data_IF_763611204190
#
_entry.id   IF_763611204190
#
_cell.length_a   1.000
_cell.length_b   1.000
_cell.length_c   1.000
_cell.angle_alpha   90.00
_cell.angle_beta   90.00
_cell.angle_gamma   90.00
#
_symmetry.space_group_name_H-M   'P 1'
#
loop_
_entity.id
_entity.type
_entity.pdbx_description
1 polymer ?
#
# COMPACT_ATOMS: atom_id res chain seq x y z
N UNK A 1 -0.85 -13.72 11.59
CA UNK A 1 -1.31 -12.27 10.77
C UNK A 1 -1.88 -11.45 11.45
N UNK A 2 -1.36 -9.83 12.00
CA UNK A 2 -2.04 -8.97 12.05
C UNK A 2 -3.01 -8.38 11.62
N UNK A 3 -4.41 -8.36 12.09
CA UNK A 3 -5.59 -8.16 11.04
C UNK A 3 -5.23 -6.88 11.23
N UNK A 4 -4.86 -5.89 9.80
CA UNK A 4 -4.81 -4.15 9.99
C UNK A 4 -5.74 -3.50 10.44
N UNK A 5 -7.29 -4.44 10.63
CA UNK A 5 -8.34 -3.66 11.12
C UNK A 5 -9.04 -4.32 11.78
N UNK A 6 -9.42 -3.80 13.47
CA UNK A 6 -10.48 -4.22 13.98
C UNK A 6 -12.27 -4.50 13.40
N UNK A 7 -12.73 -5.51 13.80
CA UNK A 7 -13.71 -6.03 13.27
C UNK A 7 -15.10 -3.98 14.08
N UNK A 8 -14.11 -3.36 14.83
CA UNK A 8 -15.27 -2.28 15.19
C UNK A 8 -14.44 -1.45 14.06
N UNK A 9 -13.34 -1.13 14.01
CA UNK A 9 -13.04 -0.28 12.80
C UNK A 9 -13.73 -0.62 11.21
N UNK A 10 -13.70 -1.53 11.11
CA UNK A 10 -14.69 -1.87 9.81
C UNK A 10 -15.62 -1.69 9.83
N UNK A 11 -16.46 -1.71 10.82
CA UNK A 11 -17.59 -0.97 10.90
C UNK A 11 -18.07 0.44 11.35
N UNK A 12 -17.25 0.79 11.68
CA UNK A 12 -17.05 2.46 11.95
C UNK A 12 -16.49 3.03 10.26
N UNK A 13 -16.37 2.18 9.57
CA UNK A 13 -15.86 2.72 7.93
C UNK A 13 -17.02 2.84 7.13
N UNK A 14 -17.90 1.06 7.27
CA UNK A 14 -19.18 1.16 6.87
C UNK A 14 -20.19 2.40 6.96
N UNK A 15 -20.34 2.73 8.89
CA UNK A 15 -20.89 3.38 9.28
C UNK A 15 -20.78 4.63 8.30
N UNK A 16 -19.33 5.44 8.47
CA UNK A 16 -19.15 6.65 7.69
C UNK A 16 -19.75 6.70 5.79
N UNK A 17 -19.35 5.79 5.68
CA UNK A 17 -20.08 5.38 4.17
C UNK A 17 -21.45 5.44 3.76
N UNK A 18 -22.41 4.75 4.91
CA UNK A 18 -23.67 4.80 4.67
C UNK A 18 -23.81 6.28 5.36
N UNK A 19 -23.67 7.15 6.30
CA UNK A 19 -23.58 8.59 6.13
C UNK A 19 -23.51 9.63 5.07
N UNK A 20 -22.70 9.20 3.94
CA UNK A 20 -22.18 9.75 3.04
C UNK A 20 -23.02 9.70 1.59
N UNK A 21 -23.87 8.43 1.63
CA UNK A 21 -24.62 7.87 1.09
C UNK A 21 -25.98 9.14 1.38
N UNK A 22 -26.53 9.03 2.63
CA UNK A 22 -27.32 9.52 3.27
C UNK A 22 -26.90 11.34 2.78
N UNK A 23 -25.89 11.91 3.32
CA UNK A 23 -25.71 13.04 2.64
C UNK A 23 -25.57 13.38 1.06
N UNK A 24 -25.69 12.05 -0.19
CA UNK A 24 -25.52 12.40 -0.94
C UNK A 24 -26.71 12.95 -1.59
N UNK A 25 -27.07 14.16 -1.67
CA UNK A 25 -28.10 14.67 -2.59
C UNK A 25 -28.56 13.68 -3.68
N UNK A 26 -30.31 13.94 -4.10
CA UNK A 26 -30.23 13.11 -5.33
C UNK A 26 -29.76 13.85 -6.51
N UNK A 27 -29.96 15.21 -6.45
CA UNK A 27 -29.12 15.64 -7.80
C UNK A 27 -28.07 16.03 -8.23
N UNK A 28 -27.04 14.67 -6.86
CA UNK A 28 -25.54 14.46 -7.26
C UNK A 28 -25.89 12.73 -7.49
N UNK A 29 -26.36 12.36 -8.20
CA UNK A 29 -26.80 11.33 -8.44
C UNK A 29 -25.58 10.21 -9.14
N UNK A 30 -24.20 11.13 -9.62
CA UNK A 30 -23.21 9.76 -9.95
C UNK A 30 -22.61 9.81 -8.71
N UNK A 31 -22.65 10.99 -8.06
CA UNK A 31 -21.45 10.52 -6.40
C UNK A 31 -22.08 9.55 -5.65
N UNK A 32 -23.86 10.17 -5.67
CA UNK A 32 -24.70 8.27 -4.78
C UNK A 32 -24.95 7.50 -5.35
N UNK A 33 -24.62 7.25 -6.62
CA UNK A 33 -24.89 5.57 -7.26
C UNK A 33 -23.39 5.16 -7.06
N UNK A 34 -22.15 5.67 -7.03
CA UNK A 34 -20.77 5.58 -6.91
C UNK A 34 -20.86 4.88 -5.64
N UNK A 35 -21.29 5.79 -4.25
CA UNK A 35 -20.93 5.08 -3.10
C UNK A 35 -22.12 4.11 -2.94
N UNK A 36 -23.05 3.89 -3.30
CA UNK A 36 -23.80 3.36 -3.78
C UNK A 36 -23.10 1.77 -3.83
N UNK A 37 -22.46 1.60 -5.20
CA UNK A 37 -21.82 0.78 -5.45
C UNK A 37 -20.63 0.21 -4.47
N UNK A 38 -19.82 1.49 -4.15
CA UNK A 38 -18.63 1.09 -3.34
C UNK A 38 -19.25 0.10 -1.89
N UNK A 39 -20.94 0.45 -1.54
CA UNK A 39 -21.21 -0.10 -0.60
C UNK A 39 -21.74 -1.68 -0.08
N UNK A 40 -22.04 -1.98 -1.98
CA UNK A 40 -22.46 -3.30 -2.23
C UNK A 40 -21.12 -3.99 -2.55
N UNK A 41 -20.05 -3.76 -3.02
CA UNK A 41 -18.51 -4.40 -3.44
C UNK A 41 -17.98 -4.45 -2.29
N UNK A 42 -18.71 -4.25 -1.16
CA UNK A 42 -17.63 -4.24 0.09
C UNK A 42 -17.44 -6.12 0.25
N UNK A 43 -15.79 -5.97 0.14
CA UNK A 43 -15.40 -7.30 0.34
C UNK A 43 -16.08 -8.48 -0.80
N UNK A 44 -16.11 -8.05 -1.47
CA UNK A 44 -16.91 -8.68 -2.92
C UNK A 44 -15.23 -8.52 -3.74
N UNK A 45 -14.84 -9.96 -4.08
CA UNK A 45 -13.66 -10.55 -4.77
C UNK A 45 -13.90 -10.16 -6.47
N UNK A 46 -15.11 -9.96 -7.08
CA UNK A 46 -15.40 -9.76 -8.29
C UNK A 46 -15.54 -8.38 -8.88
N UNK A 47 -16.05 -7.89 -7.76
CA UNK A 47 -16.17 -6.01 -7.94
C UNK A 47 -15.06 -5.68 -7.66
N UNK A 48 -13.81 -6.00 -7.06
CA UNK A 48 -12.93 -5.39 -7.17
C UNK A 48 -12.18 -4.86 -8.57
N UNK A 49 -12.19 -5.47 -9.68
CA UNK A 49 -11.56 -4.41 -11.00
C UNK A 49 -12.58 -3.26 -11.39
N UNK A 50 -13.62 -3.23 -11.28
CA UNK A 50 -14.96 -2.72 -11.38
C UNK A 50 -14.43 -1.29 -10.71
N UNK A 51 -14.81 -1.41 -8.93
CA UNK A 51 -14.15 -0.88 -7.76
C UNK A 51 -12.85 -0.07 -7.97
N UNK A 52 -12.08 -0.66 -8.48
CA UNK A 52 -10.65 0.43 -8.96
C UNK A 52 -10.62 1.17 -9.78
N UNK A 53 -12.24 1.18 -10.67
CA UNK A 53 -12.23 2.43 -11.92
C UNK A 53 -12.63 3.87 -11.01
N UNK A 54 -13.42 3.68 -9.77
CA UNK A 54 -13.97 4.67 -9.00
C UNK A 54 -12.34 5.24 -7.93
N UNK A 55 -11.15 4.66 -8.13
CA UNK A 55 -10.11 5.92 -7.91
C UNK A 55 -9.60 7.37 -8.65
N UNK A 56 -10.72 7.13 -10.03
CA UNK A 56 -10.46 8.34 -10.73
C UNK A 56 -11.37 8.88 -10.96
N UNK A 57 -12.88 8.72 -9.79
CA UNK A 57 -13.62 9.76 -10.17
C UNK A 57 -13.69 10.68 -9.17
N UNK A 58 -14.22 11.98 -9.91
CA UNK A 58 -14.44 13.27 -9.80
C UNK A 58 -14.11 13.60 -8.04
N UNK A 59 -15.38 12.82 -7.24
CA UNK A 59 -15.21 13.13 -5.53
C UNK A 59 -14.27 12.14 -5.42
N UNK A 60 -13.48 13.41 -4.55
CA UNK A 60 -12.70 13.00 -3.28
C UNK A 60 -13.40 11.68 -2.40
N UNK A 61 -14.36 12.01 -2.11
CA UNK A 61 -15.02 11.11 -1.20
C UNK A 61 -15.31 9.80 -1.80
N UNK A 62 -15.73 9.64 -2.97
CA UNK A 62 -15.91 8.51 -3.67
C UNK A 62 -14.53 7.54 -3.97
N UNK A 63 -13.31 8.24 -4.22
CA UNK A 63 -12.05 7.72 -4.04
C UNK A 63 -11.47 7.37 -3.05
N UNK A 64 -11.71 7.87 -1.93
CA UNK A 64 -11.41 7.64 -0.83
C UNK A 64 -12.50 6.33 -0.17
N UNK A 65 -13.73 6.08 0.15
CA UNK A 65 -14.39 4.86 -0.04
C UNK A 65 -14.19 3.90 -1.01
N UNK A 66 -13.55 4.13 -2.54
CA UNK A 66 -13.54 2.97 -3.15
C UNK A 66 -12.17 2.50 -2.86
N UNK A 67 -10.96 3.23 -2.25
CA UNK A 67 -9.74 2.87 -1.57
C UNK A 67 -9.37 2.19 -0.29
N UNK A 68 -10.59 2.56 0.11
CA UNK A 68 -11.36 1.56 1.61
C UNK A 68 -11.74 0.15 1.15
N UNK A 69 -12.61 -0.02 0.37
CA UNK A 69 -13.60 -1.03 -0.01
C UNK A 69 -12.40 -2.48 -0.48
N UNK A 70 -11.17 -1.30 -1.36
CA UNK A 70 -10.73 -2.38 -2.23
C UNK A 70 -9.95 -3.48 -1.03
N UNK A 71 -9.29 -2.70 -0.18
CA UNK A 71 -8.80 -3.52 0.98
C UNK A 71 -9.34 -5.02 1.17
N UNK A 72 -10.46 -5.17 1.33
CA UNK A 72 -11.78 -6.22 1.81
C UNK A 72 -11.72 -7.18 0.32
N UNK A 73 -11.52 -6.98 -0.76
CA UNK A 73 -12.19 -7.49 -1.63
C UNK A 73 -11.31 -8.60 -1.96
N UNK A 74 -10.36 -8.44 -1.57
CA UNK A 74 -8.86 -9.52 -1.66
C UNK A 74 -8.07 -9.86 -3.15
N UNK A 75 -8.62 -9.10 -4.16
CA UNK A 75 -8.00 -9.44 -5.09
C UNK A 75 -7.34 -8.35 -5.62
N UNK A 76 -5.60 -9.05 -5.57
CA UNK A 76 -4.31 -8.19 -6.09
C UNK A 76 -4.37 -7.62 -7.06
N UNK A 77 -5.17 -8.10 -8.15
CA UNK A 77 -4.76 -7.41 -9.59
C UNK A 77 -5.27 -5.92 -9.80
N UNK A 78 -6.20 -5.08 -8.37
CA UNK A 78 -5.98 -3.42 -8.37
C UNK A 78 -5.16 -2.79 -7.91
N UNK A 79 -3.91 -3.90 -7.31
CA UNK A 79 -2.11 -2.70 -7.11
C UNK A 79 -1.79 -2.06 -8.00
N UNK A 80 -1.82 -2.32 -9.41
CA UNK A 80 -1.39 -1.57 -10.08
C UNK A 80 -2.21 0.05 -10.41
N UNK A 81 -3.93 -0.57 -10.11
CA UNK A 81 -4.66 1.25 -10.13
C UNK A 81 -4.73 1.83 -9.06
N UNK A 82 -4.26 1.10 -7.91
CA UNK A 82 -3.83 2.22 -6.57
C UNK A 82 -2.57 2.40 -6.91
N UNK A 83 -1.58 2.09 -7.11
CA UNK A 83 -0.27 2.69 -7.48
C UNK A 83 -0.38 4.03 -8.59
N UNK A 84 -1.54 3.80 -9.47
CA UNK A 84 -1.29 4.81 -10.00
C UNK A 84 -2.40 5.99 -9.55
N UNK A 85 -3.09 5.55 -8.72
CA UNK A 85 -4.27 6.62 -8.19
C UNK A 85 -2.85 7.37 -7.29
N UNK A 86 -2.33 6.63 -6.45
CA UNK A 86 -1.28 7.66 -5.50
C UNK A 86 -0.25 8.25 -5.98
N UNK A 87 0.13 8.19 -7.64
CA UNK A 87 1.04 9.11 -8.65
C UNK A 87 -0.04 10.09 -9.35
N UNK A 88 -1.26 10.29 -9.43
CA UNK A 88 -2.18 10.74 -10.32
C UNK A 88 -2.07 12.18 -9.43
N UNK A 89 -1.80 13.62 -10.36
CA UNK A 89 -1.78 14.83 -10.09
C UNK A 89 -2.96 15.21 -9.11
N UNK A 90 -3.97 14.32 -9.54
CA UNK A 90 -5.34 14.86 -9.04
C UNK A 90 -5.37 14.45 -7.68
N UNK A 91 -4.72 13.35 -7.23
CA UNK A 91 -4.51 13.05 -5.21
C UNK A 91 -3.40 13.58 -4.94
N UNK A 92 -2.69 14.40 -5.38
CA UNK A 92 -1.39 15.32 -4.32
C UNK A 92 -2.13 15.74 -2.99
N UNK A 93 -1.26 15.16 -1.94
CA UNK A 93 -1.88 15.42 -0.41
C UNK A 93 -2.94 14.75 -0.26
N UNK A 94 -3.44 14.12 -1.31
CA UNK A 94 -4.17 12.71 -0.15
C UNK A 94 -3.82 11.25 -1.18
N UNK A 95 -2.49 10.65 -1.61
CA UNK A 95 -1.99 9.80 -1.97
C UNK A 95 -2.26 8.85 -1.17
N UNK A 96 -1.88 9.13 0.29
CA UNK A 96 -1.51 7.72 1.54
C UNK A 96 -2.59 6.52 1.39
N UNK A 97 -4.35 6.83 1.38
CA UNK A 97 -4.90 6.06 1.49
C UNK A 97 -4.96 4.73 0.70
N UNK A 98 -4.66 5.24 -1.04
CA UNK A 98 -4.04 3.83 -1.97
C UNK A 98 -3.38 3.27 -1.47
N UNK A 99 -1.68 3.70 -1.18
CA UNK A 99 -0.56 2.85 -0.57
C UNK A 99 -1.13 1.96 0.54
N UNK A 100 -1.96 2.49 1.42
CA UNK A 100 -2.09 1.63 2.82
C UNK A 100 -3.27 0.62 2.25
N UNK A 101 -3.81 0.53 1.23
CA UNK A 101 -4.39 -0.40 0.79
C UNK A 101 -3.80 -0.97 -0.07
N UNK A 102 -2.91 -1.49 -0.14
CA UNK A 102 -2.18 -2.43 -0.73
C UNK A 102 -1.37 -2.74 0.22
N UNK A 103 -0.79 -2.30 1.21
CA UNK A 103 -0.26 -3.18 2.81
C UNK A 103 -1.64 -4.37 2.91
N UNK A 104 -2.50 -4.13 2.30
CA UNK A 104 -4.17 -5.41 2.51
C UNK A 104 -3.60 -6.62 1.18
N UNK A 105 -2.49 -6.41 0.47
CA UNK A 105 -2.31 -7.40 -0.24
C UNK A 105 -0.67 -7.80 -0.18
N UNK A 106 -0.16 -8.88 -0.89
CA UNK A 106 0.85 -9.69 -1.42
C UNK A 106 1.29 -8.74 -2.25
N UNK A 107 2.54 -7.72 -2.02
CA UNK A 107 2.49 -6.67 -3.14
C UNK A 107 4.41 -7.62 -3.50
N UNK A 108 4.60 -8.34 -3.12
CA UNK A 108 6.16 -8.77 -3.78
C UNK A 108 6.69 -8.27 -5.16
N UNK A 109 5.81 -9.00 -6.15
CA UNK A 109 6.02 -8.44 -7.26
C UNK A 109 6.02 -6.50 -7.96
N UNK A 110 5.92 -6.03 -6.75
CA UNK A 110 5.73 -4.45 -7.03
C UNK A 110 6.83 -3.75 -6.31
N UNK A 111 8.15 -4.46 -5.43
CA UNK A 111 8.93 -4.02 -4.66
C UNK A 111 9.65 -3.21 -5.22
N UNK A 112 10.09 -3.08 -6.45
CA UNK A 112 11.27 -1.80 -7.34
C UNK A 112 10.31 -0.40 -7.27
N UNK A 113 8.64 -0.69 -7.29
CA UNK A 113 8.15 0.36 -7.26
C UNK A 113 8.02 1.70 -5.91
N UNK A 114 7.71 0.38 -4.83
CA UNK A 114 7.97 0.95 -3.59
C UNK A 114 9.20 1.41 -2.97
N UNK A 115 10.10 0.97 -3.54
CA UNK A 115 11.63 1.27 -3.67
C UNK A 115 11.44 2.48 -4.01
N UNK A 116 11.26 2.96 -5.23
CA UNK A 116 11.50 4.14 -6.23
C UNK A 116 10.08 5.01 -5.17
N UNK A 117 9.57 4.78 -4.58
CA UNK A 117 8.56 6.09 -3.89
C UNK A 117 9.52 6.21 -2.76
N UNK A 118 9.93 5.18 -1.70
CA UNK A 118 10.60 5.27 -0.59
C UNK A 118 12.19 6.71 -1.15
N UNK A 119 12.97 5.94 -2.09
CA UNK A 119 14.02 6.13 -2.53
C UNK A 119 13.76 8.16 -3.39
N UNK A 120 12.85 8.52 -3.88
CA UNK A 120 12.43 10.07 -4.65
C UNK A 120 11.88 10.45 -3.90
N UNK A 121 11.34 10.21 -2.55
CA UNK A 121 10.59 11.03 -1.59
C UNK A 121 11.76 12.34 -0.99
N UNK A 122 11.10 13.75 -1.07
CA UNK A 122 11.64 14.54 -1.13
C UNK A 122 11.53 14.79 0.63
N UNK A 123 10.44 14.29 1.21
CA UNK A 123 10.27 14.15 2.38
C UNK A 123 9.88 12.89 3.00
N UNK A 124 9.88 12.54 4.38
CA UNK A 124 9.44 11.58 5.26
C UNK A 124 8.09 11.42 5.26
N UNK A 125 7.41 11.87 4.38
CA UNK A 125 5.79 12.24 4.13
C UNK A 125 4.64 10.67 4.91
N UNK A 126 3.72 10.74 4.80
CA UNK A 126 2.54 9.90 4.80
C UNK A 126 3.03 8.76 3.83
N UNK A 127 3.27 9.00 2.66
CA UNK A 127 3.60 8.26 1.46
C UNK A 127 4.74 7.16 1.72
N UNK A 128 5.80 7.28 2.10
CA UNK A 128 6.61 6.65 1.98
C UNK A 128 6.90 5.93 3.32
N UNK A 129 5.99 6.62 4.86
CA UNK A 129 6.05 5.43 5.56
C UNK A 129 4.56 4.48 5.45
N UNK A 130 3.67 4.54 4.78
CA UNK A 130 2.71 3.51 4.04
C UNK A 130 3.57 2.71 2.88
N UNK A 131 4.92 2.89 2.09
CA UNK A 131 5.42 2.30 1.52
C UNK A 131 6.38 1.16 2.23
N UNK A 132 6.84 1.44 3.43
CA UNK A 132 7.39 0.56 4.18
C UNK A 132 6.28 -0.38 4.90
N UNK A 133 5.03 0.39 4.99
CA UNK A 133 4.28 -1.37 5.62
C UNK A 133 3.40 -2.06 4.89
N UNK A 134 3.92 -1.83 3.43
CA UNK A 134 3.33 -2.79 2.49
C UNK A 134 4.85 -3.15 2.51
N UNK A 135 6.08 -3.33 3.03
CA UNK A 135 7.30 -3.88 2.50
C UNK A 135 7.72 -5.11 3.45
N UNK A 136 7.12 -4.44 4.69
CA UNK A 136 6.77 -5.10 5.89
C UNK A 136 5.87 -6.86 5.81
N UNK A 137 5.02 -6.88 4.64
CA UNK A 137 4.23 -7.55 4.83
C UNK A 137 3.95 -8.53 3.14
N UNK A 138 5.41 -7.64 2.62
CA UNK A 138 5.39 -8.73 1.15
C UNK A 138 6.08 -10.08 1.36
N UNK A 139 5.46 -11.35 1.10
CA UNK A 139 6.19 -12.56 1.34
C UNK A 139 6.95 -13.45 0.56
N UNK A 140 7.07 -12.59 -0.24
CA UNK A 140 8.89 -13.18 -0.88
C UNK A 140 8.10 -14.02 -2.19
N UNK A 141 8.95 -14.87 -2.70
CA UNK A 141 9.87 -14.73 -2.96
C UNK A 141 10.73 -13.32 -3.22
N UNK A 142 11.74 -12.89 -2.67
CA UNK A 142 13.08 -12.04 -3.62
C UNK A 142 13.89 -12.60 -4.38
N UNK A 143 14.62 -11.75 -5.36
CA UNK A 143 15.36 -11.98 -6.13
C UNK A 143 16.45 -11.28 -5.02
N UNK A 144 17.28 -12.37 -4.12
CA UNK A 144 18.81 -12.09 -3.31
C UNK A 144 19.44 -11.23 -3.75
N UNK A 145 19.74 -10.97 -5.36
CA UNK A 145 20.72 -10.02 -5.70
C UNK A 145 19.84 -8.48 -6.04
N UNK A 146 18.58 -8.65 -6.25
CA UNK A 146 17.80 -7.39 -6.05
C UNK A 146 17.83 -6.82 -4.85
N UNK A 147 17.69 -7.73 -3.68
CA UNK A 147 17.40 -6.67 -2.36
C UNK A 147 18.82 -6.50 -2.66
N UNK A 148 20.01 -7.28 -2.18
CA UNK A 148 21.45 -6.47 -1.61
C UNK A 148 21.44 -5.31 -2.61
N UNK A 149 21.54 -5.39 -3.93
CA UNK A 149 21.58 -3.70 -4.70
C UNK A 149 20.61 -3.00 -4.39
N UNK A 150 19.69 -3.03 -3.95
CA UNK A 150 18.65 -2.28 -3.36
C UNK A 150 19.10 -1.44 -1.92
N UNK A 151 19.81 -3.00 -0.99
CA UNK A 151 20.30 -2.29 0.31
C UNK A 151 21.73 -1.41 -0.02
N UNK A 152 22.24 -1.74 -1.26
CA UNK A 152 23.26 -0.65 -1.40
C UNK A 152 23.17 0.50 -1.84
N UNK A 153 22.11 0.44 -2.57
CA UNK A 153 21.34 1.86 -3.05
C UNK A 153 21.25 2.51 -1.68
N UNK A 154 20.35 2.23 -0.82
CA UNK A 154 19.67 2.91 0.45
C UNK A 154 21.38 3.53 0.95
N UNK A 155 21.84 2.63 1.23
CA UNK A 155 23.16 3.28 2.35
C UNK A 155 24.03 4.01 1.08
N UNK A 156 23.87 4.61 0.23
CA UNK A 156 24.78 5.30 -0.49
C UNK A 156 23.34 6.42 -0.64
N UNK A 157 22.03 6.70 -0.46
CA UNK A 157 21.59 7.50 -0.62
C UNK A 157 22.11 8.91 -0.26
N UNK A 158 22.12 10.06 -0.62
CA UNK A 158 22.30 11.28 0.59
C UNK A 158 20.97 11.97 0.67
N UNK A 159 20.65 12.42 1.83
CA UNK A 159 19.54 13.16 2.12
C UNK A 159 19.50 14.56 1.79
N UNK A 160 18.54 14.65 0.34
CA UNK A 160 18.66 16.49 0.03
C UNK A 160 18.71 17.28 1.33
N UNK A 161 19.51 18.31 0.60
CA UNK A 161 19.55 20.02 2.03
C UNK A 161 17.84 20.29 2.02
N UNK A 162 17.00 19.68 0.92
CA UNK A 162 15.67 20.56 1.46
C UNK A 162 15.00 19.68 1.96
N UNK A 163 15.45 18.83 2.88
CA UNK A 163 14.72 17.97 3.39
C UNK A 163 14.28 18.89 4.64
N UNK A 164 13.26 18.79 4.38
CA UNK A 164 12.11 19.23 6.11
C UNK A 164 12.48 18.52 7.16
N UNK A 165 12.64 17.22 7.58
CA UNK A 165 13.28 16.77 8.56
C UNK A 165 14.17 15.67 8.60
N UNK A 166 15.40 15.96 8.77
CA UNK A 166 16.36 14.90 8.18
C UNK A 166 16.16 13.54 9.06
N UNK A 167 15.83 13.86 10.48
CA UNK A 167 16.03 12.34 11.10
C UNK A 167 14.44 11.27 11.02
N UNK A 168 13.49 12.16 10.95
CA UNK A 168 12.80 11.19 10.11
C UNK A 168 12.79 10.54 8.67
N UNK A 169 13.83 11.34 7.98
CA UNK A 169 14.12 10.72 6.66
C UNK A 169 15.19 9.35 7.03
N UNK A 170 16.12 9.62 7.82
CA UNK A 170 17.27 9.17 8.44
C UNK A 170 16.62 7.77 8.70
N UNK A 171 15.12 7.63 9.61
CA UNK A 171 14.74 6.91 10.14
C UNK A 171 13.90 5.72 9.24
N UNK A 172 13.52 6.77 8.28
CA UNK A 172 12.63 6.05 7.00
C UNK A 172 13.67 4.83 6.25
N UNK A 173 14.91 5.17 5.85
CA UNK A 173 15.88 5.01 5.18
C UNK A 173 16.82 3.57 6.58
N UNK A 174 16.10 3.97 7.72
CA UNK A 174 17.00 2.64 8.23
C UNK A 174 16.04 1.57 8.45
N UNK A 175 14.59 2.14 8.86
CA UNK A 175 13.82 1.05 8.62
C UNK A 175 13.28 0.61 7.55
N UNK A 176 13.69 1.00 6.09
CA UNK A 176 13.37 0.25 4.78
C UNK A 176 14.48 -0.79 4.89
N UNK A 177 16.05 -0.45 5.40
CA UNK A 177 17.02 -1.11 5.23
C UNK A 177 17.19 -2.15 5.82
N UNK A 178 16.27 -2.18 7.05
CA UNK A 178 16.07 -3.31 8.23
C UNK A 178 14.75 -4.24 7.52
N UNK A 179 13.87 -3.66 6.78
CA UNK A 179 13.66 -4.53 6.35
C UNK A 179 13.74 -5.61 5.35
N UNK A 180 14.30 -5.17 4.48
CA UNK A 180 14.92 -5.67 3.01
C UNK A 180 16.41 -6.88 3.57
N UNK A 181 16.69 -6.17 4.58
CA UNK A 181 17.75 -7.23 5.11
C UNK A 181 17.00 -8.21 6.04
N UNK A 182 16.07 -8.30 6.55
CA UNK A 182 15.28 -9.19 7.40
C UNK A 182 14.84 -10.02 6.13
N UNK A 183 14.37 -9.80 5.31
CA UNK A 183 13.37 -10.50 4.15
C UNK A 183 14.85 -11.35 3.48
N UNK A 184 16.18 -10.72 2.83
CA UNK A 184 17.62 -11.49 2.96
C UNK A 184 17.28 -12.69 3.81
N UNK A 185 17.34 -12.51 5.31
CA UNK A 185 18.21 -12.92 6.11
C UNK A 185 17.00 -14.57 6.09
N UNK A 186 15.73 -14.13 6.13
CA UNK A 186 14.73 -15.08 6.66
C UNK A 186 14.95 -15.99 5.08
N UNK A 187 15.40 -15.60 3.45
CA UNK A 187 15.71 -16.47 2.55
C UNK A 187 17.06 -17.36 2.81
N UNK A 188 17.77 -17.08 3.26
CA UNK A 188 18.91 -17.57 3.09
C UNK A 188 18.77 -18.74 4.58
N UNK A 189 17.91 -18.16 5.56
CA UNK A 189 18.11 -19.37 6.63
C UNK A 189 16.95 -20.85 5.98
N UNK A 190 16.01 -20.47 5.49
CA UNK A 190 15.41 -21.59 4.74
C UNK A 190 16.42 -22.43 4.01
N UNK A 191 16.81 -21.72 3.28
CA UNK A 191 17.93 -22.48 2.25
C UNK A 191 19.47 -23.32 3.18
N UNK A 192 19.22 -22.94 4.31
CA UNK A 192 20.79 -23.52 5.02
C UNK A 192 19.38 -25.05 5.88
N UNK A 193 18.26 -24.86 6.12
CA UNK A 193 17.42 -25.63 6.87
C UNK A 193 16.92 -26.67 5.71
N UNK A 194 17.30 -26.34 4.38
CA UNK A 194 16.53 -27.38 3.47
C UNK A 194 17.45 -28.12 2.95
N UNK A 195 18.58 -28.16 3.01
CA UNK A 195 19.94 -28.74 2.78
C UNK A 195 19.97 -30.37 3.79
N UNK A 196 19.74 -31.64 3.07
CA UNK A 196 19.59 -32.96 3.47
C UNK A 196 20.87 -32.86 3.98
N UNK A 197 20.62 -33.71 5.28
CA UNK A 197 21.97 -34.03 6.14
C UNK A 197 22.65 -34.92 5.13
N UNK A 198 23.51 -34.44 4.84
CA UNK A 198 24.71 -35.24 4.16
C UNK A 198 25.78 -35.49 5.24
N UNK A 199 25.19 -36.83 5.79
CA UNK A 199 25.47 -37.37 6.97
C UNK A 199 25.33 -38.81 6.78
N UNK A 200 26.26 -39.94 6.31
CA UNK A 200 26.75 -40.88 6.02
C UNK A 200 27.65 -41.42 5.14
#
# INVERSE_FOLDING_TARGET
MEHILTAREIRALQQQLSRAIQKAAPQDQTRHRHLRFIQQAWGDFDAAVPLSKLLRAESREVRHFASVALRFCGNAQVIPALLKAAQAPENAGYARPYIWACAHFDCTPYLPRFLKIITHADDAGSITWASVAVLKRMQGPFDKAALKLHIKQLLRLKIPETTTSVKMHELLLAETGHVLHQHLYLQIADEVDTLPDSGG
#
